data_IF_628492651830
#
_entry.id   IF_628492651830
#
_cell.length_a   1.000
_cell.length_b   1.000
_cell.length_c   1.000
_cell.angle_alpha   90.00
_cell.angle_beta   90.00
_cell.angle_gamma   90.00
#
_symmetry.space_group_name_H-M   'P 1'
#
loop_
_entity.id
_entity.type
_entity.pdbx_description
1 polymer ?
#
# COMPACT_ATOMS: atom_id res chain seq x y z
N UNK A 1 30.78 -7.08 -3.42
CA UNK A 1 30.70 -6.14 -2.89
C UNK A 1 30.97 -6.93 -1.35
N UNK A 2 31.49 -6.04 -0.29
CA UNK A 2 31.51 -6.35 1.16
C UNK A 2 31.47 -5.03 2.04
N UNK A 3 30.53 -4.63 2.74
CA UNK A 3 30.79 -4.06 3.60
C UNK A 3 30.12 -4.54 5.40
N UNK A 4 31.64 -4.66 5.96
CA UNK A 4 31.63 -5.34 7.06
C UNK A 4 31.29 -6.77 6.65
N UNK A 5 30.20 -7.19 7.57
CA UNK A 5 29.76 -8.97 7.71
C UNK A 5 29.05 -8.85 6.10
N UNK A 6 28.15 -8.04 5.64
CA UNK A 6 27.45 -7.85 5.06
C UNK A 6 28.14 -8.10 3.34
N UNK A 7 27.86 -8.91 2.62
CA UNK A 7 28.11 -9.16 1.00
C UNK A 7 26.59 -9.38 0.78
N UNK A 8 27.09 -8.96 -1.10
CA UNK A 8 26.11 -8.84 -2.13
C UNK A 8 27.65 -9.44 -3.14
N UNK A 9 27.05 -10.96 -3.55
CA UNK A 9 27.63 -11.08 -4.88
C UNK A 9 26.63 -11.29 -6.15
N UNK A 10 27.47 -10.66 -7.34
CA UNK A 10 26.30 -10.76 -8.29
C UNK A 10 27.49 -10.97 -9.43
N UNK A 11 26.46 -11.78 -10.75
CA UNK A 11 27.07 -12.27 -11.76
C UNK A 11 26.43 -11.57 -12.90
N UNK A 12 26.74 -11.09 -13.92
CA UNK A 12 26.02 -10.35 -15.10
C UNK A 12 26.72 -10.82 -16.42
N UNK A 13 25.95 -11.17 -17.28
CA UNK A 13 26.72 -11.63 -18.91
C UNK A 13 25.41 -10.85 -19.33
N UNK A 14 26.02 -9.70 -20.40
CA UNK A 14 25.03 -8.62 -21.65
C UNK A 14 25.78 -9.03 -22.65
N UNK A 15 24.67 -10.40 -23.20
CA UNK A 15 25.23 -10.52 -25.18
C UNK A 15 23.59 -9.91 -25.48
N UNK A 16 23.24 -11.28 -26.08
CA UNK A 16 21.82 -10.87 -26.83
C UNK A 16 20.81 -11.17 -25.90
N UNK A 17 20.99 -11.79 -24.95
CA UNK A 17 20.05 -12.03 -23.71
C UNK A 17 21.15 -11.65 -21.89
N UNK A 18 20.28 -11.06 -21.54
CA UNK A 18 20.75 -10.89 -20.16
C UNK A 18 20.60 -12.25 -19.36
N UNK A 19 21.80 -12.31 -18.90
CA UNK A 19 21.62 -13.49 -17.56
C UNK A 19 22.86 -12.80 -16.44
N UNK A 20 22.03 -12.95 -15.76
CA UNK A 20 22.03 -12.06 -14.21
C UNK A 20 21.64 -13.07 -12.69
N UNK A 21 22.57 -12.75 -12.18
CA UNK A 21 22.13 -13.58 -10.88
C UNK A 21 23.09 -12.41 -9.77
N UNK A 22 22.33 -11.96 -8.58
CA UNK A 22 22.18 -11.32 -7.37
C UNK A 22 22.60 -11.92 -6.18
N UNK A 23 23.09 -12.38 -5.07
CA UNK A 23 23.33 -13.07 -3.81
C UNK A 23 23.00 -12.17 -3.03
N UNK A 24 22.18 -11.78 -1.71
CA UNK A 24 22.23 -11.02 -0.74
C UNK A 24 22.21 -11.75 0.23
N UNK A 25 23.37 -11.66 1.38
CA UNK A 25 23.70 -11.94 2.33
C UNK A 25 24.40 -10.85 3.78
N UNK A 26 23.14 -9.85 3.91
CA UNK A 26 23.64 -9.23 4.41
C UNK A 26 22.83 -9.28 6.88
N UNK A 27 23.59 -9.87 7.20
CA UNK A 27 23.33 -10.39 8.48
C UNK A 27 23.68 -9.02 9.64
N UNK A 28 23.66 -8.00 8.94
CA UNK A 28 23.95 -6.99 9.68
C UNK A 28 23.71 -5.38 8.80
N UNK A 29 22.89 -5.22 8.87
CA UNK A 29 22.34 -3.82 7.71
C UNK A 29 22.45 -2.96 8.69
N UNK A 30 22.40 -2.56 10.62
CA UNK A 30 23.50 -0.90 10.47
C UNK A 30 24.93 -1.01 9.98
N UNK A 31 25.41 -1.58 9.47
CA UNK A 31 27.09 -1.41 9.24
C UNK A 31 26.69 -0.74 7.47
N UNK A 32 25.39 -1.09 6.98
CA UNK A 32 25.45 -0.48 6.15
C UNK A 32 24.56 1.05 6.18
N UNK A 33 23.97 1.30 6.67
CA UNK A 33 23.26 3.20 7.39
C UNK A 33 23.05 2.69 8.73
N UNK A 34 23.27 3.62 9.29
CA UNK A 34 22.86 3.43 11.25
C UNK A 34 21.52 3.38 11.56
N UNK A 35 20.29 4.13 10.57
CA UNK A 35 19.37 3.48 11.06
C UNK A 35 18.42 2.30 10.95
N UNK A 36 19.57 1.50 10.19
CA UNK A 36 18.94 0.39 9.24
C UNK A 36 19.47 -0.70 10.48
N UNK A 37 18.55 -1.54 10.95
CA UNK A 37 18.48 -2.69 11.89
C UNK A 37 18.20 -4.24 11.18
N UNK A 38 18.57 -5.42 11.92
CA UNK A 38 17.99 -6.84 11.35
C UNK A 38 18.99 -7.10 10.28
N UNK A 39 18.43 -8.41 9.46
CA UNK A 39 18.96 -8.95 8.67
C UNK A 39 18.45 -9.49 7.02
N UNK A 40 18.70 -9.28 6.09
CA UNK A 40 18.32 -9.61 5.03
C UNK A 40 18.90 -10.79 4.30
N UNK A 41 18.49 -11.46 3.71
CA UNK A 41 18.87 -12.19 2.68
C UNK A 41 18.23 -12.59 1.45
N UNK A 42 18.81 -13.04 0.08
CA UNK A 42 17.94 -13.34 -0.68
C UNK A 42 18.97 -13.43 -1.78
N UNK A 43 17.81 -13.72 -3.25
CA UNK A 43 18.70 -14.39 -4.70
C UNK A 43 17.85 -13.18 -5.59
N UNK A 44 18.05 -12.65 -6.20
CA UNK A 44 17.92 -12.34 -7.70
C UNK A 44 18.05 -12.53 -8.70
N UNK A 45 17.34 -13.29 -9.83
CA UNK A 45 18.15 -13.58 -10.49
C UNK A 45 16.89 -13.24 -12.17
N UNK A 46 17.48 -12.39 -12.86
CA UNK A 46 17.27 -12.31 -14.30
C UNK A 46 17.98 -12.67 -15.37
N UNK A 47 16.63 -13.16 -16.72
CA UNK A 47 17.06 -13.67 -17.40
C UNK A 47 16.07 -12.86 -19.31
N UNK A 48 16.74 -13.83 -19.99
CA UNK A 48 15.63 -13.33 -21.69
C UNK A 48 16.36 -12.43 -21.93
N UNK A 49 15.22 -11.25 -22.89
CA UNK A 49 15.84 -9.96 -23.34
C UNK A 49 15.10 -9.10 -22.95
N UNK A 50 15.25 -7.40 -23.23
CA UNK A 50 15.10 -6.58 -22.66
C UNK A 50 13.63 -6.17 -23.01
N UNK A 51 13.00 -7.08 -24.22
CA UNK A 51 11.82 -6.68 -24.15
C UNK A 51 10.77 -8.08 -23.80
N UNK A 52 11.19 -9.24 -23.24
CA UNK A 52 10.64 -10.26 -22.41
C UNK A 52 11.67 -10.72 -21.55
N UNK A 53 11.78 -9.88 -20.34
CA UNK A 53 12.52 -9.86 -18.89
C UNK A 53 11.54 -11.69 -18.38
N UNK A 54 12.70 -12.01 -17.91
CA UNK A 54 12.55 -13.29 -17.22
C UNK A 54 13.48 -13.09 -15.69
N UNK A 55 12.94 -13.40 -14.69
CA UNK A 55 13.14 -13.48 -13.28
C UNK A 55 12.56 -13.75 -12.55
N UNK A 56 13.33 -14.05 -11.16
CA UNK A 56 13.09 -14.49 -9.74
C UNK A 56 13.74 -13.71 -8.77
N UNK A 57 12.91 -13.50 -8.05
CA UNK A 57 13.30 -12.87 -6.45
C UNK A 57 12.83 -13.52 -5.36
N UNK A 58 13.72 -14.17 -4.60
CA UNK A 58 13.22 -14.23 -3.41
C UNK A 58 14.15 -13.36 -2.17
N UNK A 59 13.53 -12.89 -1.48
CA UNK A 59 14.09 -12.09 -0.30
C UNK A 59 13.43 -12.65 1.37
N UNK A 60 14.01 -12.91 2.20
CA UNK A 60 13.46 -13.09 3.55
C UNK A 60 14.74 -12.16 4.44
N UNK A 61 13.85 -11.77 5.07
CA UNK A 61 14.26 -10.35 6.55
C UNK A 61 13.72 -10.79 7.75
N UNK A 62 14.58 -10.46 8.48
CA UNK A 62 14.53 -10.77 9.84
C UNK A 62 14.63 -9.59 10.87
N UNK A 63 13.62 -8.91 12.17
CA UNK A 63 14.07 -8.36 12.61
C UNK A 63 14.21 -6.56 12.08
N UNK A 64 13.42 -6.25 10.73
CA UNK A 64 13.92 -5.26 10.25
C UNK A 64 13.65 -3.64 10.65
N UNK A 65 14.29 -3.02 10.73
CA UNK A 65 14.26 -1.63 11.40
C UNK A 65 14.48 -0.36 11.01
N UNK A 66 14.16 0.89 10.39
CA UNK A 66 14.08 2.02 9.88
C UNK A 66 13.63 3.23 11.01
N UNK A 67 14.55 3.33 11.78
CA UNK A 67 14.00 4.51 12.61
C UNK A 67 13.17 3.90 13.59
N UNK A 68 12.02 4.49 13.57
CA UNK A 68 11.18 4.10 14.55
C UNK A 68 10.07 2.99 14.19
N UNK A 69 10.34 2.08 12.59
CA UNK A 69 9.24 1.27 11.85
C UNK A 69 9.99 -0.26 12.20
N UNK A 70 9.32 -0.94 12.20
CA UNK A 70 9.94 -2.26 13.13
C UNK A 70 9.15 -3.39 12.20
N UNK A 71 9.32 -4.45 11.44
CA UNK A 71 9.19 -5.34 11.00
C UNK A 71 9.80 -7.01 11.37
N UNK A 72 9.10 -7.58 12.00
CA UNK A 72 9.74 -8.88 12.48
C UNK A 72 10.41 -9.53 11.36
N UNK A 73 9.54 -9.91 10.17
CA UNK A 73 9.92 -11.12 9.47
C UNK A 73 9.19 -10.53 8.32
N UNK A 74 10.07 -10.39 7.24
CA UNK A 74 9.59 -10.02 5.72
C UNK A 74 9.54 -11.49 4.52
N UNK A 75 9.04 -12.10 3.76
CA UNK A 75 9.26 -12.52 2.88
C UNK A 75 8.72 -12.54 1.72
N UNK A 76 9.58 -12.03 0.55
CA UNK A 76 8.86 -11.80 -0.83
C UNK A 76 9.73 -12.70 -1.94
N UNK A 77 8.07 -13.49 -2.28
CA UNK A 77 8.27 -14.12 -3.45
C UNK A 77 7.55 -13.72 -5.22
N UNK A 78 8.79 -13.70 -5.79
CA UNK A 78 8.67 -13.06 -7.26
C UNK A 78 9.13 -13.35 -8.48
N UNK A 79 8.10 -13.93 -9.16
CA UNK A 79 8.74 -14.29 -10.42
C UNK A 79 7.45 -13.87 -11.84
N UNK A 80 8.40 -13.70 -12.86
CA UNK A 80 7.89 -13.52 -14.49
C UNK A 80 8.44 -14.42 -15.28
N UNK A 81 7.42 -15.61 -16.13
CA UNK A 81 8.00 -16.51 -16.71
C UNK A 81 8.32 -15.96 -18.63
N UNK A 82 8.45 -16.48 -19.24
CA UNK A 82 8.99 -16.17 -20.41
C UNK A 82 8.23 -16.19 -21.75
N UNK A 83 6.44 -16.14 -20.96
CA UNK A 83 5.39 -15.94 -21.70
C UNK A 83 4.44 -14.23 -20.78
N UNK A 84 5.84 -13.43 -20.06
CA UNK A 84 5.20 -12.54 -19.42
C UNK A 84 4.31 -12.76 -18.16
N UNK A 85 4.00 -13.65 -17.59
CA UNK A 85 3.04 -14.08 -16.23
C UNK A 85 4.05 -13.42 -14.96
N UNK A 86 3.67 -12.94 -14.32
CA UNK A 86 4.02 -12.25 -13.52
C UNK A 86 3.17 -13.46 -12.37
N UNK A 87 4.13 -13.10 -10.59
CA UNK A 87 3.70 -13.21 -9.91
C UNK A 87 4.36 -12.59 -8.69
N UNK A 88 3.68 -12.44 -7.98
CA UNK A 88 4.40 -11.86 -6.14
C UNK A 88 3.62 -11.94 -5.52
N UNK A 89 4.14 -12.59 -4.08
CA UNK A 89 3.84 -12.93 -3.12
C UNK A 89 4.54 -12.20 -1.91
N UNK A 90 4.32 -11.14 -1.19
CA UNK A 90 4.88 -10.38 -0.03
C UNK A 90 4.12 -11.24 1.29
N UNK A 91 4.83 -11.15 2.50
CA UNK A 91 4.64 -11.26 3.44
C UNK A 91 5.14 -10.64 4.81
N UNK A 92 4.79 -9.11 5.09
CA UNK A 92 5.11 -8.79 6.17
C UNK A 92 4.58 -8.65 7.91
N UNK A 93 5.33 -9.34 8.31
CA UNK A 93 4.74 -10.10 9.99
C UNK A 93 5.50 -9.06 11.30
N UNK A 94 4.96 -9.06 12.36
CA UNK A 94 5.22 -8.37 13.52
C UNK A 94 5.44 -6.49 12.82
N UNK A 95 4.78 -5.94 11.70
CA UNK A 95 4.78 -4.66 11.47
C UNK A 95 4.29 -3.70 12.93
N UNK A 96 5.30 -2.74 13.13
CA UNK A 96 4.93 -1.67 14.10
C UNK A 96 5.07 -0.63 13.17
N UNK A 97 5.10 0.75 13.44
CA UNK A 97 5.10 2.00 13.55
C UNK A 97 5.25 2.74 14.84
N UNK A 98 6.07 3.27 15.38
CA UNK A 98 6.37 3.99 16.41
C UNK A 98 5.36 3.09 17.40
N UNK A 99 4.58 3.92 18.36
CA UNK A 99 4.08 2.57 19.36
C UNK A 99 2.71 2.08 18.84
N UNK A 100 2.56 2.03 17.40
CA UNK A 100 1.32 1.74 17.13
C UNK A 100 1.82 0.09 16.32
N UNK A 101 1.33 -1.09 16.49
CA UNK A 101 1.31 -2.37 16.09
C UNK A 101 0.26 -2.46 15.18
N UNK A 102 0.26 -2.75 13.87
CA UNK A 102 -0.14 -3.28 12.85
C UNK A 102 -0.67 -4.88 12.32
N UNK A 103 0.27 -5.75 12.97
CA UNK A 103 0.32 -7.03 13.11
C UNK A 103 0.57 -7.89 11.38
N UNK A 104 0.14 -7.73 10.83
CA UNK A 104 0.29 -8.98 9.44
C UNK A 104 -0.09 -8.50 8.01
N UNK A 105 0.79 -7.72 7.13
CA UNK A 105 0.59 -7.35 5.93
C UNK A 105 0.93 -8.34 4.80
N UNK A 106 -0.30 -9.19 4.17
CA UNK A 106 -0.03 -9.89 3.29
C UNK A 106 -0.11 -9.08 1.24
N UNK A 107 0.77 -8.91 0.63
CA UNK A 107 -0.03 -8.56 -0.88
C UNK A 107 0.30 -9.63 -1.82
N UNK A 108 -0.40 -10.36 -2.81
CA UNK A 108 -0.96 -11.24 -3.65
C UNK A 108 -0.85 -10.60 -5.17
N UNK A 109 -0.36 -10.59 -5.90
CA UNK A 109 -0.36 -10.21 -7.20
C UNK A 109 0.03 -11.23 -8.27
N UNK A 110 -0.74 -11.08 -9.51
CA UNK A 110 -0.09 -12.07 -10.38
C UNK A 110 -1.09 -11.02 -11.80
N UNK A 111 -0.69 -12.04 -12.80
CA UNK A 111 -0.58 -11.68 -14.10
C UNK A 111 0.35 -11.43 -15.41
N UNK A 112 -0.40 -10.68 -16.15
CA UNK A 112 0.44 -10.09 -17.00
C UNK A 112 0.23 -8.41 -17.62
N UNK A 113 1.02 -8.22 -18.58
CA UNK A 113 1.38 -6.40 -18.53
C UNK A 113 -0.50 -6.05 -18.92
N UNK A 114 -1.32 -6.68 -19.62
CA UNK A 114 -2.67 -6.44 -19.84
C UNK A 114 -3.72 -6.36 -18.83
N UNK A 115 -3.29 -7.46 -17.96
CA UNK A 115 -4.37 -8.34 -17.15
C UNK A 115 -3.46 -8.62 -15.76
N UNK A 116 -4.02 -7.32 -15.06
CA UNK A 116 -3.11 -7.52 -13.49
C UNK A 116 -4.23 -7.71 -12.37
N UNK A 117 -3.87 -8.42 -11.46
CA UNK A 117 -4.41 -8.55 -10.02
C UNK A 117 -3.59 -8.36 -9.54
N UNK A 118 -4.04 -7.73 -8.13
CA UNK A 118 -3.48 -7.64 -6.78
C UNK A 118 -4.49 -7.42 -5.50
N UNK A 119 -4.24 -8.80 -4.76
CA UNK A 119 -4.76 -8.51 -3.79
C UNK A 119 -3.87 -8.13 -2.62
N UNK A 120 -4.55 -7.03 -1.24
CA UNK A 120 -3.98 -6.71 0.06
C UNK A 120 -4.64 -6.90 0.69
N UNK A 121 -4.11 -7.11 2.14
CA UNK A 121 -4.24 -7.47 3.52
C UNK A 121 -3.82 -7.52 4.82
N UNK A 122 -4.63 -6.11 5.53
CA UNK A 122 -3.57 -6.05 7.02
C UNK A 122 -4.47 -6.77 7.82
N UNK A 123 -3.85 -7.29 8.91
CA UNK A 123 -4.35 -8.65 10.24
C UNK A 123 -3.88 -7.99 11.08
N UNK A 124 -4.21 -6.66 11.51
CA UNK A 124 -3.67 -6.57 13.11
C UNK A 124 -4.44 -5.45 14.12
N UNK A 125 -4.00 -5.55 15.26
CA UNK A 125 -5.02 -5.10 16.55
C UNK A 125 -5.75 -3.79 16.48
N UNK A 126 -4.84 -2.90 15.38
CA UNK A 126 -6.19 -1.50 15.01
C UNK A 126 -6.14 -1.32 14.43
N UNK A 127 -6.12 -2.11 13.28
CA UNK A 127 -6.48 -1.83 11.80
C UNK A 127 -6.41 -3.26 11.03
N UNK A 128 -7.29 -3.53 10.04
CA UNK A 128 -7.88 -4.33 9.62
C UNK A 128 -8.06 -3.82 8.28
N UNK A 129 -7.48 -4.43 6.86
CA UNK A 129 -7.50 -3.77 5.91
C UNK A 129 -8.11 -5.39 4.76
N UNK A 130 -8.67 -5.43 3.91
CA UNK A 130 -8.79 -5.82 3.19
C UNK A 130 -9.17 -5.26 1.40
N UNK A 131 -8.01 -5.53 0.61
CA UNK A 131 -8.20 -4.88 -0.96
C UNK A 131 -7.88 -5.43 -2.19
N UNK A 132 -9.10 -6.11 -3.15
CA UNK A 132 -8.78 -6.08 -4.41
C UNK A 132 -8.47 -5.21 -5.26
N UNK A 133 -7.59 -4.91 -6.40
CA UNK A 133 -7.42 -4.29 -7.78
C UNK A 133 -7.27 -5.55 -8.38
N UNK A 134 -7.62 -4.61 -9.87
CA UNK A 134 -7.39 -5.07 -11.36
C UNK A 134 -7.30 -4.31 -12.24
N UNK A 135 -5.95 -4.70 -13.33
CA UNK A 135 -6.13 -3.17 -14.26
C UNK A 135 -4.93 -4.01 -15.48
N UNK A 136 -4.83 -3.17 -16.13
CA UNK A 136 -3.96 -3.07 -17.20
C UNK A 136 -3.07 -1.78 -17.58
N UNK A 137 -1.34 -2.52 -18.06
CA UNK A 137 -0.68 -1.36 -18.56
C UNK A 137 -0.60 -1.34 -20.17
N UNK A 138 -0.97 0.06 -20.26
CA UNK A 138 -0.55 0.47 -21.86
C UNK A 138 0.57 1.80 -21.80
N UNK A 139 1.46 1.46 -22.48
CA UNK A 139 2.23 2.90 -22.98
C UNK A 139 2.38 3.58 -21.65
N UNK A 140 2.67 2.83 -20.63
CA UNK A 140 3.13 3.66 -18.95
C UNK A 140 1.83 4.19 -18.18
N UNK A 141 0.51 4.00 -18.95
CA UNK A 141 -0.88 4.16 -18.53
C UNK A 141 -1.25 3.00 -17.73
N UNK A 142 -1.26 2.68 -16.59
CA UNK A 142 -1.90 1.81 -15.51
C UNK A 142 -3.51 2.39 -15.52
N UNK A 143 -4.61 1.40 -16.17
CA UNK A 143 -5.98 1.71 -15.86
C UNK A 143 -6.71 0.43 -15.73
N UNK A 144 -6.57 0.42 -14.35
CA UNK A 144 -8.20 -0.18 -13.71
C UNK A 144 -8.75 0.10 -12.68
N UNK A 145 -8.98 -0.63 -11.78
CA UNK A 145 -10.01 -0.81 -11.00
C UNK A 145 -9.56 -1.03 -8.96
N UNK A 146 -10.59 -0.60 -8.23
CA UNK A 146 -9.98 -1.27 -7.02
C UNK A 146 -11.56 -1.85 -7.07
N UNK A 147 -11.70 -2.95 -6.94
CA UNK A 147 -12.50 -4.00 -7.85
C UNK A 147 -13.57 -3.94 -5.67
N UNK A 148 -12.30 -4.53 -4.94
CA UNK A 148 -13.22 -4.55 -3.84
C UNK A 148 -12.33 -3.84 -2.35
N UNK A 149 -13.22 -3.44 -1.52
CA UNK A 149 -12.02 -3.02 0.00
C UNK A 149 -12.89 -3.35 0.95
N UNK A 150 -12.32 -3.59 2.27
CA UNK A 150 -13.14 -3.16 3.49
C UNK A 150 -12.19 -2.75 4.69
N UNK A 151 -12.43 -1.97 5.86
CA UNK A 151 -11.05 -1.36 6.67
C UNK A 151 -12.11 -1.51 7.73
N UNK A 152 -11.52 -2.39 8.67
CA UNK A 152 -11.59 -2.21 10.07
C UNK A 152 -11.18 -0.94 10.91
N UNK A 153 -11.16 -0.37 11.64
CA UNK A 153 -10.34 0.67 12.21
C UNK A 153 -11.22 1.24 13.02
N UNK A 154 -10.89 1.45 14.67
CA UNK A 154 -11.65 2.31 15.35
C UNK A 154 -13.11 1.92 15.56
N UNK A 155 -13.55 0.91 15.85
CA UNK A 155 -14.53 0.21 15.86
C UNK A 155 -15.87 0.14 14.61
N UNK A 156 -15.42 0.79 13.46
CA UNK A 156 -16.08 0.78 12.36
C UNK A 156 -15.53 0.01 11.13
N UNK A 157 -16.35 -0.42 10.25
CA UNK A 157 -16.00 -1.92 9.52
C UNK A 157 -16.39 -1.09 8.20
N UNK A 158 -15.88 -0.14 7.40
CA UNK A 158 -16.21 0.33 6.57
C UNK A 158 -16.01 -0.52 5.37
N UNK A 159 -17.03 -0.62 4.16
CA UNK A 159 -17.12 -1.79 2.78
C UNK A 159 -17.54 -0.57 1.63
N UNK A 160 -16.58 -0.84 0.41
CA UNK A 160 -16.48 -0.53 -0.63
C UNK A 160 -18.03 -1.14 -1.12
N UNK A 161 -18.68 -0.11 -1.84
CA UNK A 161 -20.21 -0.76 -2.11
C UNK A 161 -20.22 -0.84 -3.59
N UNK A 162 -19.42 -0.72 -4.45
CA UNK A 162 -19.30 -0.70 -5.84
C UNK A 162 -17.32 -0.47 -6.18
N UNK A 163 -16.83 -1.21 -7.51
CA UNK A 163 -15.86 -1.25 -7.94
C UNK A 163 -15.51 0.44 -7.91
N UNK A 164 -14.23 0.83 -7.95
CA UNK A 164 -14.14 2.32 -8.37
C UNK A 164 -12.82 2.25 -8.74
N UNK A 165 -13.07 3.20 -10.35
CA UNK A 165 -11.60 3.64 -11.38
C UNK A 165 -10.32 3.65 -10.20
N UNK A 166 -9.33 2.76 -10.79
CA UNK A 166 -7.75 3.62 -10.30
C UNK A 166 -7.21 3.66 -11.56
N UNK A 167 -6.23 4.76 -11.70
CA UNK A 167 -5.63 4.77 -12.54
C UNK A 167 -4.67 5.68 -12.44
N UNK A 168 -3.32 5.08 -12.87
CA UNK A 168 -1.97 6.42 -13.08
C UNK A 168 -1.61 6.11 -14.37
N UNK A 169 -1.63 7.57 -14.89
CA UNK A 169 -1.43 7.83 -16.00
C UNK A 169 -0.04 7.95 -16.72
N UNK A 170 0.56 8.23 -18.04
CA UNK A 170 2.20 8.20 -18.13
C UNK A 170 2.70 9.62 -17.78
N UNK A 171 2.45 10.70 -17.77
CA UNK A 171 2.39 11.78 -16.93
C UNK A 171 2.74 11.89 -15.12
N UNK A 172 2.29 10.68 -14.69
CA UNK A 172 2.37 10.31 -12.94
C UNK A 172 0.98 10.52 -12.45
N UNK A 173 -0.04 11.09 -13.46
CA UNK A 173 -1.23 11.17 -12.49
C UNK A 173 -1.43 10.05 -11.79
N UNK A 174 -2.58 9.83 -10.55
CA UNK A 174 -3.16 9.16 -10.16
C UNK A 174 -4.34 9.97 -9.93
N UNK A 175 -5.21 9.10 -10.77
CA UNK A 175 -6.59 9.49 -9.84
C UNK A 175 -7.89 8.21 -9.89
N UNK A 176 -8.82 8.54 -8.82
CA UNK A 176 -9.37 7.52 -8.31
C UNK A 176 -11.00 8.50 -8.58
N UNK A 177 -11.71 6.87 -9.31
CA UNK A 177 -13.21 7.82 -9.98
C UNK A 177 -13.97 7.91 -8.43
N UNK A 178 -15.18 8.32 -8.41
CA UNK A 178 -16.56 8.67 -7.73
C UNK A 178 -16.75 7.07 -6.76
N UNK A 179 -16.75 7.25 -5.35
CA UNK A 179 -16.95 6.07 -4.59
C UNK A 179 -17.66 6.49 -3.06
N UNK A 180 -18.43 5.17 -3.18
CA UNK A 180 -18.82 5.06 -1.55
C UNK A 180 -18.49 4.11 -0.58
N UNK A 181 -18.14 4.40 0.50
CA UNK A 181 -17.98 3.53 1.22
C UNK A 181 -18.84 3.31 2.55
N UNK A 182 -19.51 2.56 3.44
CA UNK A 182 -20.22 2.23 4.48
C UNK A 182 -19.85 1.51 5.91
N UNK A 183 -20.51 1.99 6.87
CA UNK A 183 -20.07 1.53 8.15
C UNK A 183 -21.35 1.89 8.96
N UNK A 184 -22.04 0.61 9.01
CA UNK A 184 -23.81 0.57 9.77
C UNK A 184 -24.46 1.67 9.31
N UNK A 185 -24.86 2.87 9.65
CA UNK A 185 -25.75 3.74 9.39
C UNK A 185 -24.73 4.82 7.87
N UNK A 186 -23.30 5.09 8.36
CA UNK A 186 -22.26 5.87 8.08
C UNK A 186 -22.04 5.78 6.79
N UNK A 187 -21.77 6.82 6.20
CA UNK A 187 -21.29 6.41 4.49
C UNK A 187 -20.07 7.54 4.30
N UNK A 188 -19.52 7.03 3.74
CA UNK A 188 -17.83 7.82 3.68
C UNK A 188 -17.84 7.94 1.99
N UNK A 189 -18.44 8.91 1.22
CA UNK A 189 -18.40 9.13 -0.28
C UNK A 189 -17.57 10.12 -1.12
N UNK A 190 -17.00 9.98 -1.84
CA UNK A 190 -16.68 10.64 -3.03
C UNK A 190 -16.82 11.07 -4.35
N UNK A 191 -16.41 12.19 -4.90
CA UNK A 191 -16.67 12.77 -5.92
C UNK A 191 -15.10 11.60 -7.03
N UNK A 192 -15.33 12.47 -8.21
CA UNK A 192 -13.42 12.07 -9.03
C UNK A 192 -12.68 12.46 -8.44
N UNK A 193 -11.63 11.95 -7.96
CA UNK A 193 -10.62 12.71 -7.25
C UNK A 193 -9.35 12.27 -8.19
N UNK A 194 -8.72 13.86 -7.87
CA UNK A 194 -6.95 12.84 -8.21
C UNK A 194 -5.94 12.95 -7.06
N UNK A 195 -5.21 11.95 -7.22
CA UNK A 195 -4.63 12.07 -5.69
C UNK A 195 -3.06 11.99 -5.97
N UNK A 196 -2.90 12.29 -7.24
CA UNK A 196 -0.94 12.99 -7.60
C UNK A 196 -1.30 13.55 -8.98
N UNK A 197 -0.58 14.63 -9.08
CA UNK A 197 0.11 15.62 -8.04
C UNK A 197 -1.15 16.44 -8.00
N UNK A 198 -1.33 17.53 -6.95
CA UNK A 198 -2.08 18.59 -6.67
C UNK A 198 -3.08 17.45 -6.22
N UNK A 199 -3.42 16.92 -5.04
CA UNK A 199 -4.33 16.04 -4.88
C UNK A 199 -5.46 17.44 -4.52
N UNK A 200 -7.07 16.63 -5.18
CA UNK A 200 -8.19 17.21 -5.43
C UNK A 200 -9.12 16.13 -4.81
N UNK A 201 -9.03 16.71 -3.78
CA UNK A 201 -10.51 15.97 -2.51
C UNK A 201 -11.74 16.45 -2.17
N UNK A 202 -12.86 15.68 -2.77
CA UNK A 202 -14.01 15.71 -2.77
C UNK A 202 -15.05 14.89 -1.98
N UNK A 203 -14.92 14.92 -0.76
CA UNK A 203 -15.80 13.90 0.45
C UNK A 203 -16.82 13.85 1.19
N UNK A 204 -17.53 13.51 0.98
CA UNK A 204 -19.03 13.58 1.75
C UNK A 204 -18.80 12.26 3.30
N UNK A 205 -18.97 12.74 4.17
CA UNK A 205 -18.96 11.75 5.22
C UNK A 205 -20.58 12.11 6.02
N UNK A 206 -21.45 11.09 6.05
CA UNK A 206 -23.07 11.21 6.72
C UNK A 206 -23.02 10.21 7.64
N UNK A 207 -23.87 10.70 8.61
CA UNK A 207 -24.55 9.95 9.69
C UNK A 207 -23.06 9.05 10.69
N UNK A 208 -21.73 9.50 10.87
CA UNK A 208 -20.61 8.73 11.56
C UNK A 208 -21.28 9.04 12.53
N UNK A 209 -20.98 7.46 13.50
CA UNK A 209 -21.33 7.26 14.63
C UNK A 209 -20.05 8.00 15.85
N UNK A 210 -20.16 9.54 16.72
CA UNK A 210 -19.24 10.07 17.37
C UNK A 210 -18.96 9.25 18.14
N UNK A 211 -19.45 8.32 19.13
CA UNK A 211 -19.29 7.42 20.21
C UNK A 211 -18.06 6.51 19.95
N UNK A 212 -17.67 6.25 18.06
CA UNK A 212 -16.55 5.43 17.55
C UNK A 212 -15.56 5.99 17.92
N UNK A 213 -15.23 6.88 17.99
CA UNK A 213 -14.14 8.04 18.10
C UNK A 213 -13.40 7.99 19.86
N UNK A 214 -14.92 7.18 20.85
CA UNK A 214 -14.60 7.43 22.02
C UNK A 214 -12.94 6.68 22.59
N UNK A 215 -12.03 6.09 21.72
CA UNK A 215 -11.00 5.59 22.18
C UNK A 215 -9.91 6.42 21.74
N UNK A 216 -9.88 7.55 21.16
CA UNK A 216 -9.17 8.54 20.94
C UNK A 216 -9.44 10.03 21.09
N UNK A 217 -10.04 10.05 22.07
CA UNK A 217 -11.07 11.25 23.32
C UNK A 217 -11.01 11.15 24.15
N UNK A 218 -10.71 12.05 25.48
CA UNK A 218 -10.51 12.43 27.08
C UNK A 218 -11.98 11.37 27.44
N UNK A 219 -11.44 10.64 28.50
CA UNK A 219 -12.70 9.47 29.32
C UNK A 219 -13.94 10.29 29.70
N UNK A 220 -13.65 11.21 29.73
CA UNK A 220 -14.78 12.44 30.12
C UNK A 220 -15.57 13.37 29.30
N UNK A 221 -14.91 12.79 28.02
CA UNK A 221 -15.84 13.23 26.66
C UNK A 221 -16.62 12.38 26.01
N UNK A 222 -17.79 12.77 26.34
CA UNK A 222 -18.94 11.95 25.81
C UNK A 222 -19.61 12.16 24.91
N UNK A 223 -19.40 12.52 23.51
CA UNK A 223 -20.04 12.83 22.30
C UNK A 223 -21.00 11.59 21.94
N UNK A 224 -22.09 11.67 21.98
CA UNK A 224 -23.18 11.42 21.60
C UNK A 224 -23.96 11.97 20.62
N UNK A 225 -24.29 11.58 19.00
CA UNK A 225 -24.28 12.02 18.07
C UNK A 225 -23.95 11.17 16.73
N UNK A 226 -24.48 11.85 15.74
CA UNK A 226 -23.89 11.92 14.05
C UNK A 226 -23.42 13.15 13.86
N UNK A 227 -22.09 12.69 13.11
CA UNK A 227 -21.16 13.65 12.36
C UNK A 227 -21.53 13.72 10.94
N UNK A 228 -21.75 14.64 10.14
CA UNK A 228 -21.78 14.90 8.99
C UNK A 228 -20.40 15.80 8.30
N UNK A 229 -19.68 15.63 6.99
CA UNK A 229 -19.06 16.10 6.67
C UNK A 229 -19.03 16.37 5.45
N UNK A 230 -18.17 17.50 4.92
CA UNK A 230 -18.43 18.13 3.38
C UNK A 230 -16.80 18.58 3.57
N UNK A 231 -16.15 18.21 2.76
CA UNK A 231 -14.18 17.94 2.77
C UNK A 231 -14.18 18.14 0.98
N UNK A 232 -14.14 20.07 0.37
CA UNK A 232 -13.67 20.04 -0.73
C UNK A 232 -12.20 20.85 -0.07
N UNK A 233 -11.43 20.00 -0.95
CA UNK A 233 -9.66 20.23 -0.45
C UNK A 233 -9.15 20.00 -1.75
N UNK A 234 -8.38 21.15 -2.22
CA UNK A 234 -7.11 21.44 -3.19
C UNK A 234 -5.81 21.69 -2.44
N UNK A 235 -5.28 20.35 -2.63
CA UNK A 235 -3.51 20.25 -2.47
C UNK A 235 -2.27 20.76 -2.84
N UNK A 236 -2.52 21.79 -4.10
CA UNK A 236 -0.92 22.84 -4.91
C UNK A 236 0.12 23.04 -4.03
N UNK A 237 1.04 22.83 -4.84
CA UNK A 237 2.16 23.28 -4.16
C UNK A 237 2.59 24.46 -3.55
N UNK A 238 1.45 25.52 -3.81
CA UNK A 238 1.31 26.70 -3.18
C UNK A 238 0.72 26.43 -2.05
N UNK A 239 0.24 25.58 -1.45
CA UNK A 239 -0.61 25.37 0.03
C UNK A 239 -1.84 25.45 -0.36
N UNK A 240 -2.69 24.58 0.73
CA UNK A 240 -3.81 23.90 0.70
C UNK A 240 -4.79 24.79 0.66
N UNK A 241 -6.00 24.96 -0.78
CA UNK A 241 -7.12 25.79 -0.39
C UNK A 241 -8.02 24.91 -0.24
N UNK A 242 -9.43 25.51 0.41
CA UNK A 242 -10.58 23.99 0.45
C UNK A 242 -11.36 24.80 1.45
N UNK A 243 -12.71 24.05 1.75
CA UNK A 243 -13.67 23.94 2.64
C UNK A 243 -13.89 22.59 3.25
N UNK A 244 -14.32 23.11 4.64
CA UNK A 244 -14.50 21.67 5.31
C UNK A 244 -15.96 22.34 6.04
N UNK A 245 -16.76 21.60 5.25
CA UNK A 245 -18.01 21.72 6.55
C UNK A 245 -18.25 20.59 7.21
N UNK A 246 -18.50 21.00 9.05
CA UNK A 246 -18.97 19.51 9.87
C UNK A 246 -20.12 20.15 10.61
N UNK A 247 -21.19 19.23 10.91
CA UNK A 247 -22.15 19.38 11.16
C UNK A 247 -22.20 18.27 12.05
N UNK A 248 -22.02 18.66 13.33
CA UNK A 248 -22.34 17.39 14.26
C UNK A 248 -24.11 18.22 14.79
N UNK A 249 -24.97 16.94 14.53
CA UNK A 249 -26.05 17.41 14.90
C UNK A 249 -26.45 15.97 15.44
N UNK A 250 -27.39 16.17 16.70
CA UNK A 250 -27.94 15.13 17.98
C UNK A 250 -27.36 14.53 19.48
N UNK A 251 -26.59 15.65 19.95
CA UNK A 251 -26.60 15.50 21.52
C UNK A 251 -27.82 16.26 21.92
#
# INVERSE_FOLDING_TARGET
IRLGDNRINGTASLQQQIKAQLDLNLPRLGQLWPELRGQLKGQVDVAGTLKAPQGKVVLNGQQLAFADNHLQNLTLNASLDGNQRGRIDLKGSGIQAGDTQFGVLTANGSGDIKRQQLKLALQGPTLQLGMALDGGLDKDNWRGRLVSGDVKAGGQDWQLQKPARLERLADGRVNLGAQCWISGPASLCSEDQRLVPDPQLRLHLKQFPLDSLAQWLPKDFQWQGQLNADLLLDLPASGPKGQVVVDASGG
#
